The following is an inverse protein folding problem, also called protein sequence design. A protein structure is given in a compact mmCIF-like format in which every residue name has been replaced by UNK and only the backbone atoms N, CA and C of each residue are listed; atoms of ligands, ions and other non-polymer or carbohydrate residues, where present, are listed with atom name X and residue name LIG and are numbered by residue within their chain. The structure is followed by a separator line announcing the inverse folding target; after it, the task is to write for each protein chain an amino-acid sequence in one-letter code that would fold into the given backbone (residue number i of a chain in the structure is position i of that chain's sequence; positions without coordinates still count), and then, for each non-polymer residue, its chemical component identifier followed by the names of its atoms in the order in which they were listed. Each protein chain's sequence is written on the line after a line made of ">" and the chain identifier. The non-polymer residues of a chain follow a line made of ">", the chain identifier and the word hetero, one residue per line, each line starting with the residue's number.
data_IF_301685979586
#
_entry.id   IF_301685979586
#
_cell.length_a   1.000
_cell.length_b   1.000
_cell.length_c   1.000
_cell.angle_alpha   90.00
_cell.angle_beta   90.00
_cell.angle_gamma   90.00
#
_symmetry.space_group_name_H-M   'P 1'
#
loop_
_entity.id
_entity.type
_entity.pdbx_description
1 polymer ?
#
# COMPACT_ATOMS: atom_id res chain seq x y z
N UNK A 1 6.07 -23.44 -46.97
CA UNK A 1 7.80 -22.95 -47.58
C UNK A 1 7.74 -21.39 -47.38
N UNK A 2 7.36 -20.52 -46.25
CA UNK A 2 7.20 -19.16 -46.63
C UNK A 2 7.48 -18.40 -45.54
N UNK A 3 8.30 -18.45 -44.52
CA UNK A 3 8.41 -18.01 -43.22
C UNK A 3 9.74 -17.39 -42.49
N UNK A 4 10.09 -17.38 -43.43
CA UNK A 4 12.02 -16.92 -43.06
C UNK A 4 12.21 -15.71 -43.52
N UNK A 5 11.71 -14.98 -44.20
CA UNK A 5 12.06 -13.71 -44.04
C UNK A 5 11.53 -12.48 -43.61
N UNK A 6 10.60 -12.60 -42.83
CA UNK A 6 10.08 -11.81 -41.68
C UNK A 6 11.13 -11.65 -40.10
N UNK A 7 11.43 -12.25 -40.05
CA UNK A 7 12.12 -12.46 -39.25
C UNK A 7 14.24 -12.15 -39.46
N UNK A 8 14.20 -11.71 -40.83
CA UNK A 8 15.55 -10.95 -41.20
C UNK A 8 15.81 -9.55 -40.72
N UNK A 9 14.22 -9.06 -41.36
CA UNK A 9 13.91 -7.36 -41.04
C UNK A 9 13.76 -6.90 -39.83
N UNK A 10 13.39 -7.72 -38.80
CA UNK A 10 13.41 -7.35 -37.31
C UNK A 10 14.56 -7.62 -36.41
N UNK A 11 15.77 -8.33 -36.94
CA UNK A 11 16.89 -7.95 -36.71
C UNK A 11 18.01 -6.92 -36.98
N UNK A 12 17.78 -6.46 -38.42
CA UNK A 12 18.10 -5.13 -39.02
C UNK A 12 17.86 -4.29 -38.22
N UNK A 13 16.52 -3.82 -37.86
CA UNK A 13 15.82 -2.68 -37.20
C UNK A 13 16.60 -2.87 -35.43
N UNK A 14 16.77 -3.56 -35.06
CA UNK A 14 17.31 -3.61 -33.16
C UNK A 14 18.70 -3.19 -33.35
N UNK A 15 19.65 -4.41 -34.65
CA UNK A 15 21.43 -3.30 -35.07
C UNK A 15 21.50 -2.26 -35.28
N UNK A 16 20.70 -1.59 -35.82
CA UNK A 16 20.86 0.16 -37.10
C UNK A 16 20.83 0.95 -35.30
N UNK A 17 20.50 0.63 -34.50
CA UNK A 17 20.16 1.45 -33.57
C UNK A 17 21.18 1.72 -32.67
N UNK A 18 21.86 0.96 -32.67
CA UNK A 18 23.28 0.59 -31.22
C UNK A 18 24.38 1.01 -32.05
N UNK A 19 24.17 0.69 -32.93
CA UNK A 19 25.80 1.88 -33.71
C UNK A 19 25.53 3.20 -33.99
N UNK A 20 24.68 3.88 -33.57
CA UNK A 20 24.05 5.39 -33.45
C UNK A 20 24.93 6.35 -32.62
N UNK A 21 24.66 5.46 -31.35
CA UNK A 21 25.37 5.99 -30.16
C UNK A 21 26.73 6.46 -29.32
N UNK A 22 27.24 5.09 -30.06
CA UNK A 22 29.16 4.85 -30.08
C UNK A 22 29.56 5.45 -30.47
N UNK A 23 29.83 6.92 -31.51
CA UNK A 23 30.42 7.45 -32.22
C UNK A 23 30.55 9.06 -31.84
N UNK A 24 30.34 9.47 -30.64
CA UNK A 24 31.24 10.26 -30.08
C UNK A 24 31.54 11.02 -29.13
N UNK A 25 32.82 10.10 -28.25
CA UNK A 25 33.85 10.27 -27.65
C UNK A 25 34.75 11.24 -28.32
N UNK A 26 35.22 12.29 -27.87
CA UNK A 26 36.74 12.82 -28.33
C UNK A 26 36.54 13.97 -27.59
N UNK A 27 37.70 13.94 -26.69
CA UNK A 27 38.61 14.79 -25.25
C UNK A 27 39.04 16.22 -26.36
N UNK A 28 39.29 17.72 -25.89
CA UNK A 28 40.57 17.92 -25.19
C UNK A 28 40.59 18.72 -24.61
N UNK A 29 42.09 18.62 -23.83
CA UNK A 29 42.81 18.91 -22.56
C UNK A 29 43.03 20.25 -22.77
N UNK A 30 44.01 20.58 -21.36
CA UNK A 30 45.01 21.98 -20.84
C UNK A 30 43.70 23.00 -20.64
N UNK A 31 44.11 23.58 -18.97
CA UNK A 31 45.01 22.90 -18.30
C UNK A 31 44.27 24.29 -16.79
N UNK A 32 45.09 23.52 -15.80
CA UNK A 32 45.25 23.64 -14.23
C UNK A 32 44.76 25.20 -14.34
N UNK A 33 44.28 25.64 -13.22
CA UNK A 33 44.68 26.45 -11.75
C UNK A 33 43.95 25.92 -10.39
N UNK A 34 44.86 25.79 -9.72
CA UNK A 34 45.27 25.59 -8.41
C UNK A 34 44.46 26.89 -7.28
N UNK A 35 43.63 26.51 -6.54
CA UNK A 35 43.79 26.75 -5.27
C UNK A 35 42.75 26.65 -4.18
N UNK A 36 42.78 25.62 -3.67
CA UNK A 36 42.18 25.44 -2.10
C UNK A 36 41.16 26.60 -1.19
N UNK A 37 40.80 26.71 -0.94
CA UNK A 37 40.56 27.61 0.53
C UNK A 37 39.52 26.58 1.64
N UNK A 38 40.20 25.60 2.17
CA UNK A 38 39.58 24.81 3.41
C UNK A 38 39.84 26.02 4.06
N UNK A 39 38.13 26.09 4.58
CA UNK A 39 37.68 27.05 6.14
C UNK A 39 37.36 26.15 6.60
N UNK A 40 37.66 25.43 7.31
CA UNK A 40 37.53 24.83 8.91
C UNK A 40 36.11 25.10 9.86
N UNK A 41 35.85 24.33 10.49
CA UNK A 41 35.02 25.00 12.22
C UNK A 41 33.61 24.31 12.06
N UNK A 42 32.68 23.48 12.64
CA UNK A 42 33.00 22.70 13.58
C UNK A 42 31.92 21.70 13.78
N UNK A 43 31.91 20.15 13.47
CA UNK A 43 31.52 19.14 14.03
C UNK A 43 30.72 19.61 15.31
N UNK A 44 29.49 19.95 15.22
CA UNK A 44 28.77 19.59 16.69
C UNK A 44 27.78 18.95 16.46
N UNK A 45 27.87 17.97 16.74
CA UNK A 45 26.47 16.72 17.50
C UNK A 45 25.33 17.50 17.91
N UNK A 46 24.36 17.34 16.65
CA UNK A 46 23.14 17.39 17.25
C UNK A 46 22.48 15.58 17.07
N UNK A 47 22.15 15.35 18.30
CA UNK A 47 21.60 14.29 18.40
C UNK A 47 20.36 14.03 17.51
N UNK A 48 20.23 12.57 16.79
CA UNK A 48 19.23 12.29 15.82
C UNK A 48 18.59 11.69 16.86
N UNK A 49 18.42 11.35 17.98
CA UNK A 49 17.64 10.79 18.46
C UNK A 49 16.30 11.51 18.44
N UNK A 50 15.73 11.92 18.04
CA UNK A 50 14.31 12.27 18.07
C UNK A 50 13.67 12.21 16.68
N UNK A 51 12.34 11.73 16.36
CA UNK A 51 11.19 11.40 15.59
C UNK A 51 11.95 10.47 14.38
N UNK A 52 11.96 8.96 14.69
CA UNK A 52 10.87 8.13 14.16
C UNK A 52 10.39 6.98 15.26
N UNK A 53 9.35 7.48 15.92
CA UNK A 53 8.85 6.57 16.83
C UNK A 53 8.26 5.64 15.83
N UNK A 54 8.57 4.68 16.01
CA UNK A 54 8.18 3.92 14.90
C UNK A 54 6.65 3.37 15.13
N UNK A 55 5.48 3.63 14.54
CA UNK A 55 4.13 3.37 15.01
C UNK A 55 4.05 2.04 15.95
N UNK A 56 3.55 2.07 17.21
CA UNK A 56 3.13 1.12 17.59
C UNK A 56 2.04 1.04 16.88
N UNK A 57 1.85 -0.11 16.32
CA UNK A 57 1.00 -0.76 15.40
C UNK A 57 -0.10 -1.24 16.29
N UNK A 58 -1.11 -0.26 16.03
CA UNK A 58 -2.67 -0.25 17.04
C UNK A 58 -3.44 -1.47 16.52
N UNK A 59 -2.85 -2.52 17.24
CA UNK A 59 -3.47 -3.98 16.75
C UNK A 59 -5.32 -3.59 16.17
N UNK A 60 -5.90 -2.79 16.68
CA UNK A 60 -7.31 -2.60 16.32
C UNK A 60 -7.57 -1.77 15.18
N UNK A 61 -6.94 -1.83 14.17
CA UNK A 61 -6.55 -1.27 12.96
C UNK A 61 -5.62 -1.86 12.00
N UNK A 62 -5.67 -2.86 11.63
CA UNK A 62 -4.84 -3.72 10.58
C UNK A 62 -5.36 -4.17 8.97
N UNK A 63 -4.17 -4.03 8.65
CA UNK A 63 -4.98 -4.87 6.96
C UNK A 63 -4.41 -6.50 6.94
N UNK A 64 -5.57 -6.67 5.84
CA UNK A 64 -5.56 -8.37 5.86
C UNK A 64 -4.37 -9.37 5.64
N UNK A 65 -4.42 -9.69 6.22
CA UNK A 65 -3.71 -11.38 5.74
C UNK A 65 -4.52 -12.79 6.79
N UNK A 66 -4.43 -13.42 6.18
CA UNK A 66 -5.37 -15.12 6.46
C UNK A 66 -4.56 -15.24 8.20
N UNK A 67 -3.32 -14.83 8.17
CA UNK A 67 -2.92 -14.82 9.33
C UNK A 67 -3.56 -13.62 10.53
N UNK A 68 -3.67 -12.41 10.57
CA UNK A 68 -4.74 -11.48 10.94
C UNK A 68 -6.18 -12.22 11.09
N UNK A 69 -6.78 -12.17 10.30
CA UNK A 69 -7.84 -13.20 10.61
C UNK A 69 -8.09 -14.18 11.41
N UNK A 70 -7.11 -14.90 11.34
CA UNK A 70 -6.85 -16.33 12.64
C UNK A 70 -6.59 -15.85 13.89
N UNK A 71 -5.99 -15.03 14.02
CA UNK A 71 -4.96 -14.16 15.56
C UNK A 71 -5.92 -13.47 16.15
N UNK A 72 -7.08 -12.82 15.34
CA UNK A 72 -8.00 -12.04 16.02
C UNK A 72 -9.08 -12.59 16.62
N UNK A 73 -9.47 -14.02 16.40
CA UNK A 73 -10.51 -14.76 16.46
C UNK A 73 -11.49 -14.77 17.89
N UNK A 74 -10.53 -13.75 18.62
CA UNK A 74 -11.18 -13.85 20.11
C UNK A 74 -11.79 -12.16 20.26
N UNK A 75 -11.34 -11.71 19.08
CA UNK A 75 -11.63 -9.85 19.40
C UNK A 75 -13.38 -9.85 18.12
N UNK A 76 -14.14 -8.98 18.44
CA UNK A 76 -15.06 -8.37 17.99
C UNK A 76 -14.64 -7.86 16.43
N UNK A 77 -14.59 -8.77 15.61
CA UNK A 77 -14.30 -8.60 14.14
C UNK A 77 -15.14 -7.68 13.02
N UNK A 78 -14.50 -6.41 12.57
CA UNK A 78 -15.20 -5.71 11.07
C UNK A 78 -14.32 -5.76 10.04
N UNK A 79 -14.81 -6.59 8.99
CA UNK A 79 -14.18 -6.66 7.61
C UNK A 79 -14.25 -5.27 7.01
N UNK A 80 -13.55 -4.77 6.52
CA UNK A 80 -13.69 -2.93 6.01
C UNK A 80 -13.19 -3.33 4.72
N UNK A 81 -13.99 -3.82 3.60
CA UNK A 81 -13.42 -3.68 2.05
C UNK A 81 -13.73 -2.46 1.43
N UNK A 82 -12.39 -2.02 1.20
CA UNK A 82 -12.23 -0.65 0.70
C UNK A 82 -11.45 -0.53 -0.98
N UNK A 83 -10.80 0.59 -1.40
CA UNK A 83 -9.89 0.23 -2.47
C UNK A 83 -9.24 1.93 -2.28
N UNK A 84 -8.01 1.93 -2.95
CA UNK A 84 -6.95 2.89 -2.93
C UNK A 84 -7.52 4.26 -4.48
N UNK A 85 -8.39 3.72 -4.81
CA UNK A 85 -8.81 4.92 -5.88
C UNK A 85 -10.33 5.38 -5.12
N UNK A 86 -10.97 5.04 -3.76
CA UNK A 86 -12.24 5.50 -3.41
C UNK A 86 -11.97 6.43 -2.68
N UNK A 87 -12.30 7.11 -2.86
CA UNK A 87 -12.26 9.02 -1.89
C UNK A 87 -12.76 8.49 -0.72
N UNK A 88 -13.95 8.70 -0.39
CA UNK A 88 -14.49 8.22 0.81
C UNK A 88 -14.21 6.78 1.70
N UNK A 89 -13.82 6.21 0.88
CA UNK A 89 -12.43 4.93 1.35
C UNK A 89 -11.48 5.45 2.14
N UNK A 90 -10.53 6.05 1.42
CA UNK A 90 -9.68 7.54 2.05
C UNK A 90 -10.23 8.38 3.56
N UNK A 91 -10.87 9.03 3.75
CA UNK A 91 -11.99 9.68 4.18
C UNK A 91 -11.75 8.48 5.66
N UNK A 92 -12.73 7.53 5.54
CA UNK A 92 -13.11 6.65 6.50
C UNK A 92 -11.69 6.29 7.36
N UNK A 93 -10.26 5.25 6.39
CA UNK A 93 -8.86 4.82 7.14
C UNK A 93 -8.22 5.72 7.44
N UNK A 94 -8.74 7.22 7.36
CA UNK A 94 -7.96 8.45 7.64
C UNK A 94 -8.70 8.94 9.22
N UNK A 95 -9.77 8.59 9.41
CA UNK A 95 -10.63 9.07 10.62
C UNK A 95 -10.44 7.78 11.38
N UNK A 96 -10.92 6.73 11.18
CA UNK A 96 -9.86 5.55 11.73
C UNK A 96 -8.76 5.74 12.56
N UNK A 97 -7.75 6.20 11.77
CA UNK A 97 -6.44 6.23 12.34
C UNK A 97 -6.05 7.23 13.39
N UNK A 98 -6.79 8.34 12.55
CA UNK A 98 -7.18 9.68 13.97
C UNK A 98 -7.86 9.36 14.86
N UNK A 99 -8.68 8.51 15.17
CA UNK A 99 -9.63 7.52 16.19
C UNK A 99 -9.35 6.72 16.93
N UNK A 100 -8.18 6.21 16.53
CA UNK A 100 -7.73 4.55 16.79
C UNK A 100 -8.28 4.72 18.72
N UNK A 101 -8.66 5.52 19.28
CA UNK A 101 -8.34 5.51 20.64
C UNK A 101 -10.03 5.31 21.23
N UNK A 102 -10.89 5.93 20.08
CA UNK A 102 -12.48 5.31 20.40
C UNK A 102 -12.90 4.08 19.90
N UNK A 103 -12.02 3.25 19.12
CA UNK A 103 -12.28 1.54 18.69
C UNK A 103 -12.11 1.47 20.19
N UNK A 104 -13.37 0.64 20.52
CA UNK A 104 -13.36 -0.68 21.74
C UNK A 104 -12.18 -1.56 21.18
N UNK A 105 -11.92 -1.55 22.84
CA UNK A 105 -10.35 -2.30 22.96
C UNK A 105 -10.63 -3.84 22.58
N UNK A 106 -12.12 -4.35 22.21
CA UNK A 106 -12.45 -5.56 22.06
C UNK A 106 -12.86 -5.52 20.36
N UNK A 107 -12.47 -4.60 19.76
CA UNK A 107 -12.52 -4.67 18.54
C UNK A 107 -11.55 -4.35 17.07
N UNK A 108 -11.24 -5.34 16.09
CA UNK A 108 -10.24 -5.25 15.17
C UNK A 108 -10.83 -4.92 13.87
N UNK A 109 -10.69 -3.44 13.29
CA UNK A 109 -11.01 -3.39 11.79
C UNK A 109 -9.85 -4.15 11.03
N UNK A 110 -10.44 -5.15 10.45
CA UNK A 110 -9.76 -5.71 9.05
C UNK A 110 -9.70 -5.38 7.96
N UNK A 111 -8.79 -4.32 7.07
CA UNK A 111 -8.43 -3.33 5.88
C UNK A 111 -8.42 -4.93 4.87
N UNK A 112 -9.53 -4.62 3.71
CA UNK A 112 -9.56 -5.91 2.92
C UNK A 112 -9.52 -5.20 1.83
N UNK A 113 -8.60 -5.52 0.64
CA UNK A 113 -8.54 -4.99 -0.27
C UNK A 113 -9.48 -5.20 -1.60
N UNK A 114 -10.11 -4.23 -2.18
CA UNK A 114 -11.43 -4.77 -2.94
C UNK A 114 -11.22 -4.23 -4.39
N UNK A 115 -11.56 -4.42 -5.35
CA UNK A 115 -11.36 -3.91 -6.88
C UNK A 115 -10.30 -3.24 -7.03
N UNK A 116 -8.94 -3.53 -6.48
CA UNK A 116 -7.68 -2.31 -6.86
C UNK A 116 -6.72 -3.42 -7.86
N UNK A 117 -5.65 -2.98 -8.12
CA UNK A 117 -4.59 -3.95 -9.39
C UNK A 117 -3.90 -4.61 -8.06
N UNK A 118 -3.85 -5.03 -6.88
CA UNK A 118 -2.55 -5.72 -5.90
C UNK A 118 -3.79 -6.71 -4.94
N UNK A 119 -5.69 -6.85 -5.47
CA UNK A 119 -5.88 -7.08 -4.87
C UNK A 119 -5.53 -9.05 -4.54
N UNK A 120 -5.48 -9.71 -3.95
CA UNK A 120 -4.67 -11.29 -3.77
C UNK A 120 -6.03 -12.48 -4.01
N UNK A 121 -5.82 -13.57 -3.68
CA UNK A 121 -6.79 -14.52 -4.25
C UNK A 121 -8.05 -14.50 -2.95
N UNK A 122 -7.45 -14.72 -1.61
CA UNK A 122 -7.98 -14.53 -0.41
C UNK A 122 -8.96 -13.46 -0.06
N UNK A 123 -8.27 -12.09 -0.58
CA UNK A 123 -9.44 -11.02 -0.21
C UNK A 123 -10.61 -11.17 -1.37
N UNK A 124 -10.32 -11.68 -2.19
CA UNK A 124 -11.32 -11.99 -3.54
C UNK A 124 -12.64 -12.89 -3.12
N UNK A 125 -12.00 -13.67 -2.55
CA UNK A 125 -12.50 -15.21 -1.91
C UNK A 125 -13.53 -14.78 -0.58
N UNK A 126 -13.11 -13.94 -0.19
CA UNK A 126 -13.88 -12.87 1.09
C UNK A 126 -14.59 -11.93 0.77
N UNK A 127 -14.34 -11.42 -0.32
CA UNK A 127 -15.59 -10.49 -0.93
C UNK A 127 -16.45 -11.35 -1.52
N UNK A 128 -16.73 -12.29 -2.20
CA UNK A 128 -17.24 -13.02 -2.63
C UNK A 128 -18.27 -13.93 -1.29
N UNK A 129 -17.38 -14.53 -0.63
CA UNK A 129 -18.05 -15.35 0.78
C UNK A 129 -19.17 -14.08 1.16
N UNK A 130 -18.69 -13.24 1.51
CA UNK A 130 -19.67 -11.80 1.89
C UNK A 130 -20.39 -11.19 0.94
N UNK A 131 -20.37 -11.16 -0.35
CA UNK A 131 -21.74 -10.82 -1.30
C UNK A 131 -21.12 -9.59 -1.25
N UNK A 132 -20.12 -8.79 -1.47
CA UNK A 132 -19.37 -7.47 -1.30
C UNK A 132 -19.63 -6.99 -3.10
N UNK A 133 -20.20 -6.35 -3.17
CA UNK A 133 -20.60 -5.38 -4.56
C UNK A 133 -20.19 -3.70 -4.57
N UNK A 134 -19.78 -3.80 -3.53
CA UNK A 134 -19.65 -1.98 -3.44
C UNK A 134 -18.06 -1.92 -2.83
N UNK A 135 -17.21 -1.00 -3.07
CA UNK A 135 -16.18 -1.02 -1.86
C UNK A 135 -16.89 0.26 -0.71
N UNK A 136 -15.76 0.46 0.30
CA UNK A 136 -17.05 1.15 1.43
C UNK A 136 -17.73 0.43 1.96
N UNK A 137 -17.39 -0.81 2.12
CA UNK A 137 -18.83 -1.99 2.56
C UNK A 137 -17.80 -2.47 4.44
N UNK A 138 -18.97 -2.35 5.40
CA UNK A 138 -18.44 -3.16 6.26
C UNK A 138 -18.95 -4.92 6.28
N UNK A 139 -18.38 -5.61 7.11
CA UNK A 139 -18.88 -6.49 7.89
C UNK A 139 -18.45 -6.87 8.93
N UNK A 140 -19.22 -7.04 10.16
CA UNK A 140 -18.86 -7.58 11.64
C UNK A 140 -19.06 -9.39 11.41
N UNK A 141 -18.08 -10.05 11.72
CA UNK A 141 -18.09 -11.25 11.79
C UNK A 141 -18.01 -11.76 13.26
N UNK A 142 -18.72 -12.55 13.37
CA UNK A 142 -18.67 -13.95 14.98
C UNK A 142 -16.83 -14.25 14.98
N UNK A 143 -17.03 -15.55 15.63
CA UNK A 143 -15.51 -16.22 15.94
C UNK A 143 -15.26 -17.24 14.47
N UNK A 144 -16.32 -17.74 14.42
CA UNK A 144 -16.70 -18.82 13.14
C UNK A 144 -16.44 -18.20 11.75
N UNK A 145 -16.56 -16.45 11.67
CA UNK A 145 -16.56 -15.54 10.18
C UNK A 145 -17.98 -15.75 9.68
N UNK A 146 -18.75 -16.11 10.54
CA UNK A 146 -20.45 -15.29 10.09
C UNK A 146 -20.37 -14.51 10.39
N UNK A 147 -21.36 -13.54 9.33
CA UNK A 147 -22.00 -12.43 9.25
C UNK A 147 -23.00 -11.85 10.29
N UNK A 148 -22.53 -11.13 10.92
CA UNK A 148 -23.49 -10.14 12.36
C UNK A 148 -24.03 -9.04 12.11
N UNK A 149 -23.33 -8.53 11.13
CA UNK A 149 -23.87 -7.10 10.17
C UNK A 149 -23.27 -6.62 9.37
N UNK A 150 -24.04 -5.64 8.71
CA UNK A 150 -23.17 -5.63 7.13
C UNK A 150 -24.01 -3.98 6.87
N UNK A 151 -23.07 -3.24 6.48
CA UNK A 151 -23.32 -1.84 5.90
C UNK A 151 -22.57 -1.06 4.84
N UNK A 152 -23.04 -0.12 4.34
CA UNK A 152 -21.93 0.87 3.71
C UNK A 152 -21.78 2.14 3.86
N UNK A 153 -20.53 2.62 3.70
CA UNK A 153 -20.18 3.75 4.02
C UNK A 153 -20.29 4.14 5.52
N UNK A 154 -19.72 5.41 5.93
CA UNK A 154 -19.59 6.17 7.35
C UNK A 154 -18.30 6.01 7.70
N UNK A 155 -17.83 6.76 8.50
CA UNK A 155 -16.63 6.94 9.48
C UNK A 155 -16.66 5.96 11.12
N UNK A 156 -15.53 6.92 11.85
CA UNK A 156 -15.76 6.11 13.31
C UNK A 156 -17.22 6.48 13.97
N UNK A 157 -17.72 7.54 13.40
CA UNK A 157 -19.02 7.46 14.20
C UNK A 157 -19.87 6.35 13.71
N UNK A 158 -20.18 5.95 12.60
CA UNK A 158 -21.00 4.91 11.82
C UNK A 158 -20.42 3.47 12.49
N UNK A 159 -19.04 3.36 11.82
CA UNK A 159 -18.25 2.41 12.79
C UNK A 159 -19.41 1.60 14.42
N UNK A 160 -19.25 2.91 15.15
CA UNK A 160 -19.67 2.67 17.04
C UNK A 160 -20.94 2.59 16.48
N UNK A 161 -21.62 3.20 15.79
CA UNK A 161 -23.32 2.85 15.98
C UNK A 161 -23.59 1.56 15.21
N UNK A 162 -22.95 0.96 14.34
CA UNK A 162 -23.46 -0.54 13.69
C UNK A 162 -23.03 -1.33 14.19
N UNK A 163 -21.83 -1.62 15.58
CA UNK A 163 -21.29 -2.42 15.94
C UNK A 163 -22.26 -3.14 16.92
N UNK A 164 -22.50 -4.18 17.12
CA UNK A 164 -23.40 -5.33 17.34
C UNK A 164 -22.67 -5.96 18.47
#
# INVERSE_FOLDING_TARGET
>A
MKSNLLFILFIIFLGGIGVYIFKNNSSPEIAKDRMVKEVMVPKTSVNSEEKMAIDKKDDRYVDFSTEILNETKDTRRVLFFNANWCPTCKSARESFTENISKIPSDVTIIVVSYNDDDVTKEEKELAKKYGITYQHTFVQIDDQGSEISKWNGGEINELLSNLK
#
